data_IF_156446915449
#
_entry.id   IF_156446915449
#
_cell.length_a   1.000
_cell.length_b   1.000
_cell.length_c   1.000
_cell.angle_alpha   90.00
_cell.angle_beta   90.00
_cell.angle_gamma   90.00
#
_symmetry.space_group_name_H-M   'P 1'
#
loop_
_entity.id
_entity.type
_entity.pdbx_description
1 polymer ?
#
# COMPACT_ATOMS: atom_id res chain seq x y z
N UNK A 1 42.98 -12.90 32.68
CA UNK A 1 42.51 -12.30 33.92
C UNK A 1 41.75 -11.01 33.79
N UNK A 2 40.74 -10.93 34.73
CA UNK A 2 39.56 -10.28 34.41
C UNK A 2 39.37 -8.73 35.06
N UNK A 3 38.19 -7.80 34.59
CA UNK A 3 37.73 -7.07 34.54
C UNK A 3 37.87 -5.68 34.28
N UNK A 4 37.55 -4.62 34.06
CA UNK A 4 36.84 -3.76 33.95
C UNK A 4 35.60 -3.39 33.22
N UNK A 5 34.08 -3.49 34.45
CA UNK A 5 32.70 -3.81 33.88
C UNK A 5 32.92 -1.83 33.76
N UNK A 6 32.48 -1.19 32.73
CA UNK A 6 31.94 0.08 32.48
C UNK A 6 30.22 0.08 31.99
N UNK A 7 29.51 0.18 32.83
CA UNK A 7 28.55 0.71 32.82
C UNK A 7 27.87 2.07 32.29
N UNK A 8 27.73 2.06 31.06
CA UNK A 8 27.65 3.56 30.61
C UNK A 8 26.46 3.48 30.04
N UNK A 9 24.96 4.10 30.59
CA UNK A 9 23.66 4.51 30.01
C UNK A 9 23.82 5.55 29.30
N UNK A 10 23.37 5.43 28.07
CA UNK A 10 23.29 6.30 26.97
C UNK A 10 21.96 6.07 26.65
N UNK A 11 20.93 7.26 27.32
CA UNK A 11 19.73 6.94 26.93
C UNK A 11 19.50 8.09 25.51
N UNK A 12 18.23 8.28 24.71
CA UNK A 12 17.82 9.10 23.47
C UNK A 12 18.76 9.64 22.75
N UNK A 13 18.42 9.35 21.38
CA UNK A 13 17.42 9.82 21.10
C UNK A 13 17.06 10.05 19.68
N UNK A 14 17.24 9.70 18.43
CA UNK A 14 16.64 10.18 17.77
C UNK A 14 15.44 8.84 16.97
N UNK A 15 15.00 8.20 17.15
CA UNK A 15 13.78 7.40 16.19
C UNK A 15 13.30 8.87 15.65
N UNK A 16 13.63 9.11 14.04
CA UNK A 16 13.02 9.60 13.45
C UNK A 16 11.29 9.06 13.00
N UNK A 17 10.77 9.05 14.10
CA UNK A 17 9.33 8.42 14.30
C UNK A 17 8.86 9.35 12.94
N UNK A 18 8.89 9.54 11.59
CA UNK A 18 8.13 9.18 10.49
C UNK A 18 6.88 9.60 10.68
N UNK A 19 6.28 10.90 10.53
CA UNK A 19 5.03 11.35 11.52
C UNK A 19 4.48 11.16 9.84
N UNK A 20 4.06 9.60 10.09
CA UNK A 20 2.94 8.83 9.20
C UNK A 20 1.74 9.28 9.90
N UNK A 21 1.23 10.12 8.74
CA UNK A 21 -0.27 10.69 9.38
C UNK A 21 -1.19 9.18 9.17
N UNK A 22 -1.88 8.66 9.85
CA UNK A 22 -2.84 7.64 9.99
C UNK A 22 -3.21 7.51 8.53
N UNK A 23 -3.76 8.48 7.92
CA UNK A 23 -4.21 8.22 6.76
C UNK A 23 -3.14 7.92 5.39
N UNK A 24 -1.13 7.74 5.97
CA UNK A 24 -0.39 7.41 5.02
C UNK A 24 -0.32 5.77 4.87
N UNK A 25 -0.26 5.07 6.30
CA UNK A 25 -0.39 3.69 6.14
C UNK A 25 -1.22 2.97 5.92
N UNK A 26 -2.02 3.64 5.48
CA UNK A 26 -3.47 2.52 4.98
C UNK A 26 -3.63 3.08 3.64
N UNK A 27 -2.89 3.43 2.64
CA UNK A 27 -2.98 4.08 0.90
C UNK A 27 -2.64 2.46 0.43
N UNK A 28 -1.74 2.10 0.62
CA UNK A 28 -1.53 0.82 0.07
C UNK A 28 -2.59 -0.15 -0.31
N UNK A 29 -2.83 -0.80 0.88
CA UNK A 29 -3.98 -1.80 0.98
C UNK A 29 -5.46 -1.31 0.30
N UNK A 30 -5.67 -0.01 0.46
CA UNK A 30 -6.74 0.99 0.24
C UNK A 30 -7.25 0.75 -1.11
N UNK A 31 -5.86 1.60 -1.94
CA UNK A 31 -5.53 1.38 -3.42
C UNK A 31 -5.73 -0.24 -4.00
N UNK A 32 -5.15 -0.98 -3.25
CA UNK A 32 -4.98 -2.51 -4.24
C UNK A 32 -6.71 -3.05 -3.63
N UNK A 33 -6.95 -2.40 -2.81
CA UNK A 33 -8.87 -3.30 -2.97
C UNK A 33 -9.00 -2.66 -3.81
N UNK A 34 -8.72 -1.38 -4.03
CA UNK A 34 -9.93 -0.30 -4.94
C UNK A 34 -9.79 -1.20 -6.17
N UNK A 35 -8.90 -1.61 -6.85
CA UNK A 35 -8.26 -2.19 -7.97
C UNK A 35 -9.14 -3.54 -7.64
N UNK A 36 -8.71 -4.46 -7.33
CA UNK A 36 -9.77 -5.26 -6.96
C UNK A 36 -10.87 -5.81 -7.27
N UNK A 37 -11.61 -3.73 -6.29
CA UNK A 37 -13.23 -4.34 -6.72
C UNK A 37 -13.22 -3.55 -8.28
N UNK A 38 -12.83 -3.19 -8.84
CA UNK A 38 -12.84 -2.35 -9.89
C UNK A 38 -12.10 -3.46 -10.94
N UNK A 39 -11.87 -4.50 -11.01
CA UNK A 39 -11.36 -5.98 -11.85
C UNK A 39 -12.75 -6.65 -11.68
N UNK A 40 -13.43 -6.72 -10.89
CA UNK A 40 -14.64 -7.65 -10.17
C UNK A 40 -15.57 -6.83 -11.29
N UNK A 41 -15.59 -5.43 -11.28
CA UNK A 41 -16.83 -5.04 -11.64
C UNK A 41 -16.58 -4.82 -13.52
N UNK A 42 -14.87 -5.09 -13.81
CA UNK A 42 -15.28 -5.50 -15.37
C UNK A 42 -15.41 -6.42 -15.56
N UNK A 43 -15.67 -6.09 -17.45
CA UNK A 43 -16.13 -7.20 -17.95
C UNK A 43 -14.92 -8.02 -18.30
N UNK A 44 -15.14 -9.27 -18.39
CA UNK A 44 -14.00 -10.58 -18.91
C UNK A 44 -13.88 -10.24 -20.31
N UNK A 45 -14.24 -9.59 -21.15
CA UNK A 45 -13.84 -9.39 -22.58
C UNK A 45 -12.91 -8.18 -22.84
N UNK A 46 -12.94 -7.29 -21.50
CA UNK A 46 -12.17 -6.00 -21.33
C UNK A 46 -10.74 -6.64 -21.31
N UNK A 47 -10.24 -6.13 -22.65
CA UNK A 47 -8.70 -5.91 -22.68
C UNK A 47 -7.61 -6.14 -22.08
N UNK A 48 -7.48 -4.93 -21.20
CA UNK A 48 -7.23 -4.24 -20.15
C UNK A 48 -7.49 -4.72 -18.68
N UNK A 49 -8.07 -6.05 -18.62
CA UNK A 49 -8.04 -6.44 -17.21
C UNK A 49 -7.11 -7.54 -17.25
N UNK A 50 -6.57 -8.33 -17.69
CA UNK A 50 -5.43 -9.19 -17.90
C UNK A 50 -4.04 -8.08 -17.06
N UNK A 51 -3.98 -7.14 -17.79
CA UNK A 51 -2.93 -5.99 -17.12
C UNK A 51 -3.25 -5.69 -15.95
N UNK A 52 -4.25 -5.18 -15.74
CA UNK A 52 -4.90 -4.87 -14.20
C UNK A 52 -4.86 -5.69 -12.92
N UNK A 53 -4.89 -6.99 -13.80
CA UNK A 53 -4.67 -8.24 -12.91
C UNK A 53 -3.08 -8.09 -12.46
N UNK A 54 -2.27 -8.28 -13.07
CA UNK A 54 -0.80 -8.32 -13.60
C UNK A 54 -0.37 -6.85 -12.80
N UNK A 55 -0.57 -6.07 -12.50
CA UNK A 55 -0.66 -4.77 -12.19
C UNK A 55 -0.86 -4.89 -10.20
N UNK A 56 -1.82 -5.60 -10.48
CA UNK A 56 -2.42 -5.47 -8.92
C UNK A 56 -1.62 -6.43 -8.18
N UNK A 57 -0.92 -7.47 -8.57
CA UNK A 57 -0.60 -8.95 -8.39
C UNK A 57 1.05 -8.19 -7.63
N UNK A 58 1.93 -7.27 -9.07
CA UNK A 58 2.69 -6.66 -8.56
C UNK A 58 2.66 -5.54 -7.29
N UNK A 59 1.72 -4.91 -7.00
CA UNK A 59 1.32 -4.17 -6.18
C UNK A 59 1.27 -4.39 -4.71
N UNK A 60 0.70 -5.81 -4.75
CA UNK A 60 0.78 -6.27 -3.25
C UNK A 60 1.61 -7.17 -2.97
N UNK A 61 2.96 -7.86 -4.12
CA UNK A 61 4.03 -8.42 -4.06
C UNK A 61 4.95 -7.16 -3.53
N UNK A 62 4.89 -5.27 -3.94
CA UNK A 62 5.68 -4.12 -3.52
C UNK A 62 5.33 -4.08 -1.93
N UNK A 63 3.76 -4.54 -1.78
CA UNK A 63 3.65 -4.25 -0.55
C UNK A 63 3.83 -5.22 0.54
N UNK A 64 4.07 -6.22 0.30
CA UNK A 64 4.52 -6.55 1.18
C UNK A 64 5.92 -6.80 1.44
N UNK A 65 6.51 -6.65 0.36
CA UNK A 65 8.16 -6.28 0.65
C UNK A 65 8.43 -4.82 1.53
N UNK A 66 7.41 -4.00 1.61
CA UNK A 66 7.80 -2.59 2.44
C UNK A 66 7.97 -1.37 1.31
N UNK A 67 7.70 -2.27 -0.14
CA UNK A 67 7.97 -1.09 -1.16
C UNK A 67 7.18 -0.02 -1.63
N UNK A 68 6.77 0.83 -0.62
CA UNK A 68 5.15 1.39 -0.77
C UNK A 68 4.47 2.19 -2.16
N UNK A 69 5.84 3.28 -2.33
CA UNK A 69 5.84 3.93 -2.98
C UNK A 69 5.63 3.27 -5.01
N UNK A 70 6.30 2.27 -4.77
CA UNK A 70 6.09 1.49 -5.97
C UNK A 70 4.68 0.94 -5.99
N UNK A 71 4.38 0.43 -4.69
CA UNK A 71 3.09 -0.54 -4.91
C UNK A 71 1.92 0.82 -4.93
N UNK A 72 1.71 2.17 -4.66
CA UNK A 72 0.77 2.70 -4.64
C UNK A 72 0.79 3.12 -6.54
N UNK A 73 1.92 3.36 -6.43
CA UNK A 73 2.31 3.80 -8.16
C UNK A 73 1.29 2.61 -8.92
N UNK A 74 1.73 1.16 -8.92
CA UNK A 74 1.21 -0.42 -9.34
C UNK A 74 -0.45 0.13 -9.69
N UNK A 75 -0.69 0.07 -7.87
CA UNK A 75 -1.97 -0.12 -7.56
C UNK A 75 -2.85 0.95 -8.80
N UNK A 76 -2.40 2.56 -8.44
CA UNK A 76 -2.95 3.43 -9.36
C UNK A 76 -2.77 3.43 -11.33
N UNK A 77 -1.68 2.68 -11.60
CA UNK A 77 -1.74 2.21 -12.92
C UNK A 77 -3.23 1.17 -13.24
N UNK A 78 -3.27 0.28 -12.64
CA UNK A 78 -3.91 -0.55 -12.47
C UNK A 78 -5.84 -0.04 -12.62
N UNK A 79 -6.04 0.87 -11.31
CA UNK A 79 -7.37 1.91 -11.20
C UNK A 79 -7.35 2.43 -12.84
N UNK A 80 -6.56 3.07 -13.23
CA UNK A 80 -6.34 3.73 -14.17
C UNK A 80 -7.21 2.93 -15.75
N UNK A 81 -6.15 1.98 -15.67
CA UNK A 81 -6.45 1.24 -16.76
C UNK A 81 -8.07 0.95 -16.77
N UNK A 82 -8.34 0.13 -15.58
CA UNK A 82 -9.80 0.34 -15.94
C UNK A 82 -10.79 1.25 -15.63
N UNK A 83 -10.37 2.33 -15.96
CA UNK A 83 -11.10 3.64 -15.53
C UNK A 83 -11.76 3.80 -14.62
N UNK A 84 -10.90 3.43 -13.29
CA UNK A 84 -11.75 3.57 -12.18
C UNK A 84 -10.38 5.15 -11.38
N UNK A 85 -11.50 5.21 -9.95
CA UNK A 85 -10.93 6.60 -9.62
C UNK A 85 -10.26 6.01 -8.42
N UNK A 86 -8.97 6.30 -8.08
CA UNK A 86 -8.23 6.40 -6.83
C UNK A 86 -8.83 6.85 -5.71
N UNK A 87 -9.93 5.91 -4.68
CA UNK A 87 -10.46 7.00 -3.93
C UNK A 87 -9.59 6.81 -2.28
N UNK A 88 -9.92 8.62 -1.81
CA UNK A 88 -9.06 8.62 -0.73
C UNK A 88 -9.19 8.41 0.93
N UNK A 89 -10.42 8.58 0.46
CA UNK A 89 -11.59 7.60 1.50
C UNK A 89 -12.26 5.97 0.92
N UNK A 90 -12.23 5.49 2.23
CA UNK A 90 -13.33 4.17 1.74
C UNK A 90 -14.57 4.76 1.22
N UNK A 91 -15.47 4.18 0.46
CA UNK A 91 -16.58 4.32 0.06
C UNK A 91 -17.62 3.98 1.42
N UNK A 92 -17.41 5.21 1.74
CA UNK A 92 -18.89 5.24 2.84
C UNK A 92 -19.71 4.01 3.04
N UNK A 93 -19.79 2.59 3.43
CA UNK A 93 -20.34 1.62 3.48
C UNK A 93 -22.18 1.86 2.88
N UNK A 94 -22.11 1.30 1.53
CA UNK A 94 -23.62 2.46 1.53
C UNK A 94 -24.17 1.60 1.52
N UNK A 95 -24.82 1.84 2.96
CA UNK A 95 -26.07 0.90 3.20
C UNK A 95 -26.20 -0.11 3.64
N UNK A 96 -26.73 -0.58 5.05
CA UNK A 96 -26.77 -2.05 5.29
C UNK A 96 -28.09 -2.36 4.15
#
# INVERSE_FOLDING_TARGET
MMKRLATGIGVFGVALGLITSPAAAFRCPLLIKQANEAMAKAKASDGKLTQAKDLVAHAQRLHDAGQHAESVKKANEALELLGAKAESTPPARRGY
#
